data_IF_914234851031
#
_entry.id   IF_914234851031
#
_cell.length_a   1.000
_cell.length_b   1.000
_cell.length_c   1.000
_cell.angle_alpha   90.00
_cell.angle_beta   90.00
_cell.angle_gamma   90.00
#
_symmetry.space_group_name_H-M   'P 1'
#
loop_
_entity.id
_entity.type
_entity.pdbx_description
1 polymer ?
#
# COMPACT_ATOMS: atom_id res chain seq x y z
N UNK A 1 -1.81 30.70 19.33
CA UNK A 1 -0.73 30.12 18.56
C UNK A 1 -0.97 29.13 17.99
N UNK A 2 -0.81 29.71 16.40
CA UNK A 2 -1.63 28.41 15.61
C UNK A 2 -0.49 27.96 15.01
N UNK A 3 -0.13 26.23 15.18
CA UNK A 3 0.74 25.29 14.61
C UNK A 3 0.16 25.41 13.10
N UNK A 4 1.03 25.69 12.57
CA UNK A 4 1.12 25.75 10.95
C UNK A 4 1.26 24.30 11.03
N UNK A 5 0.43 23.31 10.35
CA UNK A 5 0.32 22.32 9.85
C UNK A 5 0.63 22.56 8.59
N UNK A 6 1.74 22.00 7.94
CA UNK A 6 1.88 22.04 6.97
C UNK A 6 1.44 21.28 5.84
N UNK A 7 0.24 21.38 5.04
CA UNK A 7 -0.61 20.49 4.12
C UNK A 7 0.31 20.13 2.88
N UNK A 8 0.15 18.96 2.75
CA UNK A 8 1.34 18.39 1.60
C UNK A 8 0.33 17.47 0.63
N UNK A 9 0.17 18.90 -1.27
CA UNK A 9 -0.68 18.07 -1.72
C UNK A 9 0.47 17.20 -2.75
N UNK A 10 0.40 15.92 -3.25
CA UNK A 10 1.05 15.38 -4.20
C UNK A 10 0.19 15.04 -5.61
N UNK A 11 0.57 16.09 -6.52
CA UNK A 11 0.25 15.48 -7.71
C UNK A 11 1.67 15.03 -8.49
N UNK A 12 0.64 13.45 -8.95
CA UNK A 12 1.87 12.58 -9.69
C UNK A 12 1.96 13.36 -11.47
N UNK A 13 2.57 13.10 -12.01
CA UNK A 13 3.03 13.44 -13.47
C UNK A 13 4.05 12.01 -14.04
N UNK A 14 3.83 12.08 -15.06
CA UNK A 14 4.51 11.14 -16.24
C UNK A 14 6.09 11.84 -16.31
N UNK A 15 7.29 11.15 -16.34
CA UNK A 15 8.67 12.32 -16.54
C UNK A 15 8.85 13.22 -17.62
N UNK A 16 9.11 14.19 -17.47
CA UNK A 16 9.73 14.88 -18.70
C UNK A 16 11.05 14.58 -18.42
N UNK A 17 11.43 13.96 -19.58
CA UNK A 17 12.92 14.25 -20.46
C UNK A 17 13.39 15.99 -19.93
N UNK A 18 14.64 16.15 -19.65
CA UNK A 18 15.33 17.48 -19.46
C UNK A 18 15.11 18.38 -20.27
N UNK A 19 14.08 18.95 -19.83
CA UNK A 19 13.70 20.61 -20.29
C UNK A 19 14.43 21.76 -19.13
N UNK A 20 15.37 22.02 -19.79
CA UNK A 20 16.33 23.30 -19.23
C UNK A 20 15.19 24.36 -18.90
N UNK A 21 14.54 24.33 -17.87
CA UNK A 21 13.60 25.69 -17.23
C UNK A 21 12.94 25.45 -16.25
N UNK A 22 13.21 25.67 -15.16
CA UNK A 22 12.48 26.19 -14.49
C UNK A 22 11.17 24.94 -13.50
N UNK A 23 11.36 24.99 -12.28
CA UNK A 23 11.06 24.78 -11.17
C UNK A 23 11.50 22.89 -10.46
N UNK A 24 12.26 22.92 -9.29
CA UNK A 24 12.70 21.62 -9.16
C UNK A 24 11.98 21.11 -9.08
N UNK A 25 11.62 19.68 -9.51
CA UNK A 25 11.10 18.36 -9.08
C UNK A 25 12.03 18.07 -7.67
N UNK A 26 11.60 18.11 -6.43
CA UNK A 26 12.33 17.48 -5.74
C UNK A 26 12.51 15.83 -6.24
N UNK A 27 13.35 15.69 -6.65
CA UNK A 27 14.13 14.56 -7.34
C UNK A 27 15.03 14.25 -5.96
N UNK A 28 15.16 13.05 -5.04
CA UNK A 28 15.61 12.15 -4.42
C UNK A 28 17.10 12.61 -3.89
N UNK A 29 17.32 14.02 -3.49
CA UNK A 29 18.61 14.16 -3.13
C UNK A 29 18.36 14.58 -1.59
N UNK A 30 17.07 15.00 -1.08
CA UNK A 30 16.96 15.52 0.33
C UNK A 30 15.91 14.19 1.36
N UNK A 31 16.16 12.89 0.43
CA UNK A 31 15.39 12.33 1.54
C UNK A 31 16.59 11.32 2.42
N UNK A 32 16.08 10.82 3.63
CA UNK A 32 16.70 11.04 5.05
C UNK A 32 17.68 9.38 4.68
N UNK A 33 19.10 9.11 4.32
CA UNK A 33 19.61 8.25 3.71
C UNK A 33 19.05 6.73 4.39
N UNK A 34 18.54 6.57 5.94
CA UNK A 34 17.86 5.40 6.76
C UNK A 34 16.67 4.91 5.55
N UNK A 35 16.35 5.66 4.27
CA UNK A 35 14.92 5.07 3.73
C UNK A 35 15.52 4.27 2.58
N UNK A 36 17.04 3.92 2.52
CA UNK A 36 17.93 3.48 1.45
C UNK A 36 17.86 2.14 2.29
N UNK A 37 18.75 2.33 3.24
CA UNK A 37 19.10 1.06 3.91
C UNK A 37 18.42 0.34 4.63
N UNK A 38 18.81 -1.08 5.30
CA UNK A 38 17.70 -1.95 5.93
C UNK A 38 18.01 -0.73 7.18
N UNK A 39 16.44 -0.60 7.89
CA UNK A 39 16.08 0.17 9.01
C UNK A 39 16.51 -0.60 10.18
N UNK A 40 17.36 0.14 11.08
CA UNK A 40 17.80 -0.53 12.34
C UNK A 40 16.70 -0.49 13.36
N UNK A 41 17.04 -1.51 14.39
CA UNK A 41 16.37 -1.92 15.26
C UNK A 41 16.14 -1.15 16.83
N UNK A 42 15.47 -0.65 17.42
CA UNK A 42 15.73 -0.31 18.83
C UNK A 42 17.10 -1.18 19.74
N UNK A 43 17.44 -2.00 19.53
CA UNK A 43 18.61 -2.63 20.19
C UNK A 43 19.81 -2.20 19.53
N UNK A 44 20.15 -2.11 18.32
CA UNK A 44 20.74 -1.62 17.36
C UNK A 44 21.36 0.04 17.58
N UNK A 45 20.35 0.79 18.14
CA UNK A 45 20.35 1.77 18.35
C UNK A 45 19.95 2.46 20.02
N UNK A 46 20.39 1.30 20.82
CA UNK A 46 20.58 1.48 21.73
C UNK A 46 19.10 2.06 22.36
N UNK A 47 18.09 2.07 21.85
CA UNK A 47 16.62 2.43 22.66
C UNK A 47 16.25 1.54 23.48
N UNK A 48 15.85 1.79 24.81
CA UNK A 48 15.27 1.00 25.81
C UNK A 48 14.05 1.85 26.78
N UNK A 49 13.61 2.68 26.15
CA UNK A 49 12.39 3.78 26.52
C UNK A 49 11.71 3.82 25.52
N UNK A 50 10.56 3.46 25.80
CA UNK A 50 9.08 3.69 24.81
C UNK A 50 8.18 4.43 25.36
N UNK A 51 7.75 5.11 24.71
CA UNK A 51 5.86 5.89 24.89
C UNK A 51 5.11 5.71 23.84
N UNK A 52 3.97 5.88 24.18
CA UNK A 52 3.18 6.27 23.44
C UNK A 52 2.33 7.61 23.41
N UNK A 53 1.03 7.99 22.35
CA UNK A 53 0.58 8.98 22.26
C UNK A 53 -0.57 9.29 23.83
N UNK A 54 -0.53 10.02 24.27
CA UNK A 54 -1.10 10.42 25.41
C UNK A 54 -2.83 10.60 25.09
N UNK A 55 -3.49 10.27 24.08
CA UNK A 55 -4.84 9.77 23.32
C UNK A 55 -5.27 8.34 23.60
N UNK A 56 -3.91 7.68 23.94
CA UNK A 56 -4.58 5.74 24.53
C UNK A 56 -5.05 6.18 25.85
N UNK A 57 -4.36 7.13 26.61
CA UNK A 57 -4.38 7.27 28.43
C UNK A 57 -6.07 6.77 28.90
N UNK A 58 -5.75 5.67 29.97
CA UNK A 58 -7.34 5.45 30.21
C UNK A 58 -7.98 4.36 29.55
N UNK A 59 -7.28 3.94 28.54
CA UNK A 59 -8.00 2.61 27.74
C UNK A 59 -7.28 1.77 28.69
N UNK A 60 -8.33 0.51 28.29
CA UNK A 60 -7.87 -0.60 28.91
C UNK A 60 -6.66 -1.61 28.22
N UNK A 61 -5.24 -1.17 27.81
CA UNK A 61 -4.28 -1.65 27.13
C UNK A 61 -2.69 -1.92 28.25
N UNK A 62 -2.68 -2.89 27.67
CA UNK A 62 -1.11 -3.03 28.36
C UNK A 62 0.02 -2.11 27.83
N UNK A 63 0.95 -2.13 29.06
CA UNK A 63 2.20 -0.89 29.29
C UNK A 63 2.91 -1.12 27.47
N UNK A 64 3.20 0.16 27.14
CA UNK A 64 3.05 0.37 25.45
C UNK A 64 4.70 -0.27 25.45
N UNK A 65 5.36 -1.05 26.26
CA UNK A 65 7.07 -1.99 25.87
C UNK A 65 5.79 -3.24 25.67
N UNK A 66 5.08 -3.85 26.16
CA UNK A 66 4.46 -4.68 25.80
C UNK A 66 3.55 -4.99 24.49
N UNK A 67 2.99 -4.22 24.15
CA UNK A 67 2.27 -3.91 23.16
C UNK A 67 3.82 -3.68 21.88
N UNK A 68 4.65 -3.80 22.30
CA UNK A 68 5.93 -3.26 20.62
C UNK A 68 6.42 -4.76 20.79
N UNK A 69 7.00 -4.89 19.25
CA UNK A 69 7.93 -6.23 19.36
C UNK A 69 8.80 -6.46 20.49
N UNK A 70 9.61 -7.52 20.62
CA UNK A 70 10.39 -7.53 21.10
C UNK A 70 12.19 -6.59 20.78
N UNK A 71 11.82 -6.69 20.30
CA UNK A 71 13.00 -5.39 19.24
C UNK A 71 12.64 -4.44 18.19
N UNK A 72 11.85 -3.36 18.14
CA UNK A 72 10.88 -2.94 17.50
C UNK A 72 11.95 -2.35 16.13
N UNK A 73 11.35 -2.09 14.95
CA UNK A 73 12.32 -1.48 14.09
C UNK A 73 12.07 -0.11 14.20
N UNK A 74 13.27 0.89 13.77
CA UNK A 74 13.23 2.41 14.09
C UNK A 74 12.89 2.92 12.72
N UNK A 75 12.23 3.71 12.31
CA UNK A 75 11.38 4.32 11.47
C UNK A 75 12.23 6.18 11.59
N UNK A 76 12.86 6.45 10.47
CA UNK A 76 13.66 7.90 10.54
C UNK A 76 12.69 8.47 10.02
N UNK A 77 11.80 9.86 10.52
CA UNK A 77 11.42 10.75 9.79
C UNK A 77 11.70 11.20 8.50
N UNK A 78 11.34 11.90 8.38
CA UNK A 78 11.62 12.98 7.41
C UNK A 78 12.47 14.00 7.27
N UNK A 79 12.27 14.84 8.56
CA UNK A 79 12.69 16.20 9.05
C UNK A 79 12.99 16.54 10.51
N UNK A 80 12.44 15.98 10.98
CA UNK A 80 12.12 15.87 12.88
C UNK A 80 11.34 15.24 13.33
N UNK A 81 11.46 15.20 14.69
CA UNK A 81 10.76 13.66 15.33
C UNK A 81 9.38 14.56 15.79
N UNK A 82 8.27 13.90 15.30
CA UNK A 82 6.90 14.33 15.54
C UNK A 82 6.17 14.26 16.58
N UNK A 83 5.18 14.99 16.81
CA UNK A 83 4.42 15.39 17.78
C UNK A 83 3.50 14.26 17.95
N UNK A 84 2.52 13.75 19.50
CA UNK A 84 1.25 13.38 19.43
C UNK A 84 0.70 14.26 19.43
N UNK A 85 -0.70 13.79 18.32
CA UNK A 85 -1.68 14.05 18.91
C UNK A 85 -2.35 14.60 16.93
N UNK A 86 -4.00 15.01 17.10
CA UNK A 86 -4.38 15.64 16.50
C UNK A 86 -4.98 14.63 15.11
N UNK A 87 -5.92 15.53 14.26
CA UNK A 87 -6.72 14.60 13.53
C UNK A 87 -6.33 15.03 12.33
N UNK A 88 -5.50 14.09 10.96
CA UNK A 88 -6.04 14.43 9.44
C UNK A 88 -7.40 14.40 8.92
N UNK A 89 -7.40 15.35 7.59
CA UNK A 89 -8.17 14.63 6.54
C UNK A 89 -8.11 14.96 5.65
N UNK A 90 -8.79 13.91 5.06
CA UNK A 90 -8.39 13.33 3.99
C UNK A 90 -9.44 12.51 3.12
N UNK A 91 -9.11 12.38 1.65
CA UNK A 91 -10.44 11.74 1.58
C UNK A 91 -10.40 10.43 1.48
N UNK A 92 -11.24 9.80 0.69
CA UNK A 92 -11.28 8.04 1.27
C UNK A 92 -10.27 7.20 -0.16
N UNK A 93 -9.95 7.80 -0.98
CA UNK A 93 -9.20 7.60 -2.33
C UNK A 93 -8.04 7.69 -1.38
N UNK A 94 -7.07 8.61 -0.78
CA UNK A 94 -5.98 8.83 -0.41
C UNK A 94 -5.90 8.02 1.06
N UNK A 95 -6.85 6.90 1.44
CA UNK A 95 -6.26 6.45 2.29
C UNK A 95 -4.91 4.94 2.52
N UNK A 96 -5.35 5.31 0.83
CA UNK A 96 -4.37 3.98 0.28
C UNK A 96 -2.75 4.21 0.33
N UNK A 97 -2.82 5.05 -0.09
CA UNK A 97 -1.59 6.39 -0.01
C UNK A 97 -1.00 6.49 1.55
N UNK A 98 -1.78 7.00 2.14
CA UNK A 98 -1.59 7.95 3.78
C UNK A 98 -1.34 6.37 4.63
N UNK A 99 -2.11 5.27 4.19
CA UNK A 99 -1.51 3.93 5.74
C UNK A 99 -0.44 3.58 4.56
N UNK A 100 0.84 2.42 5.51
CA UNK A 100 1.56 1.73 4.94
C UNK A 100 1.11 0.63 5.24
N UNK A 101 1.38 -0.09 3.83
CA UNK A 101 1.02 -1.32 3.62
C UNK A 101 1.93 -2.35 4.25
N UNK A 102 1.66 -3.09 5.23
CA UNK A 102 2.43 -3.79 5.95
C UNK A 102 2.48 -5.24 5.42
N UNK A 103 3.54 -5.67 4.90
CA UNK A 103 4.10 -6.47 4.19
C UNK A 103 5.26 -7.62 5.13
N UNK A 104 5.40 -8.73 4.81
CA UNK A 104 7.03 -8.82 5.01
C UNK A 104 8.24 -8.91 5.18
N UNK A 105 8.37 -8.38 3.68
CA UNK A 105 9.59 -7.49 3.06
C UNK A 105 8.54 -6.07 2.95
N UNK A 106 9.62 -4.89 2.21
CA UNK A 106 9.19 -3.64 1.86
C UNK A 106 10.15 -3.38 0.51
N UNK A 107 10.51 -2.41 0.14
CA UNK A 107 11.11 -1.60 -1.41
C UNK A 107 11.49 -0.94 -0.54
N UNK A 108 12.96 -0.15 -0.75
CA UNK A 108 14.15 0.95 -0.38
C UNK A 108 13.28 1.73 -1.08
N UNK A 109 13.10 3.19 -0.95
CA UNK A 109 12.98 4.17 -1.48
C UNK A 109 13.44 4.43 -3.12
N UNK A 110 14.43 4.07 -3.16
CA UNK A 110 15.21 4.31 -4.61
C UNK A 110 14.46 3.19 -5.28
N UNK A 111 13.81 1.61 -5.15
CA UNK A 111 13.40 0.48 -5.12
C UNK A 111 14.19 -0.10 -5.89
N UNK A 112 15.95 -0.01 -5.05
CA UNK A 112 17.01 -0.96 -5.82
C UNK A 112 16.88 -2.39 -4.55
N UNK A 113 16.66 -2.34 -3.34
CA UNK A 113 16.82 -3.14 -2.31
C UNK A 113 15.44 -4.08 -1.66
N UNK A 114 15.16 -4.88 -1.68
CA UNK A 114 14.00 -4.90 -0.86
C UNK A 114 15.02 -5.46 0.60
N UNK A 115 14.09 -4.54 1.40
CA UNK A 115 13.83 -4.75 3.12
C UNK A 115 13.19 -5.35 3.76
N UNK A 116 13.83 -5.92 5.26
CA UNK A 116 13.33 -6.14 6.12
C UNK A 116 11.91 -5.60 6.57
N UNK A 117 10.44 -5.79 7.10
CA UNK A 117 10.00 -5.43 7.51
C UNK A 117 8.99 -6.21 8.57
N UNK A 118 7.98 -6.90 8.27
CA UNK A 118 7.15 -7.52 9.29
C UNK A 118 8.31 -9.10 9.31
N UNK A 119 9.42 -9.04 8.44
CA UNK A 119 9.79 -10.27 8.57
C UNK A 119 11.34 -9.34 9.04
N UNK A 120 11.80 -10.09 10.40
CA UNK A 120 13.17 -10.11 10.57
C UNK A 120 14.25 -10.16 9.38
N UNK A 121 14.00 -11.12 9.19
CA UNK A 121 15.70 -11.67 8.13
C UNK A 121 13.93 -12.85 6.79
N UNK A 122 15.10 -13.13 5.97
CA UNK A 122 14.64 -13.82 4.67
C UNK A 122 16.07 -14.55 4.36
N UNK A 123 15.71 -15.60 3.57
CA UNK A 123 16.59 -15.98 2.52
C UNK A 123 15.83 -16.97 1.57
N UNK A 124 16.14 -16.93 0.07
CA UNK A 124 15.85 -17.26 -0.80
C UNK A 124 17.09 -18.99 -1.23
N UNK A 125 16.95 -19.95 -1.44
CA UNK A 125 17.57 -21.35 -1.76
C UNK A 125 18.49 -20.97 -3.01
N UNK A 126 19.70 -21.44 -2.86
CA UNK A 126 20.78 -21.05 -4.40
C UNK A 126 19.95 -21.63 -5.45
N UNK A 127 18.91 -22.91 -5.62
CA UNK A 127 18.11 -23.16 -7.06
C UNK A 127 17.03 -22.29 -7.13
N UNK A 128 16.96 -21.35 -6.34
CA UNK A 128 15.40 -20.39 -6.54
C UNK A 128 14.08 -21.00 -6.17
N UNK A 129 13.93 -22.08 -5.28
CA UNK A 129 13.15 -22.79 -5.36
C UNK A 129 12.22 -22.83 -3.91
N UNK A 130 12.97 -22.63 -2.40
CA UNK A 130 12.65 -22.14 -1.62
C UNK A 130 12.83 -20.45 -0.69
N UNK A 131 11.58 -19.69 -0.61
CA UNK A 131 12.01 -18.92 0.08
C UNK A 131 11.35 -18.78 1.28
N UNK A 132 12.77 -18.53 2.64
CA UNK A 132 12.40 -18.95 3.97
C UNK A 132 12.25 -17.48 4.45
N UNK A 133 11.43 -17.24 5.68
CA UNK A 133 11.20 -16.10 6.44
C UNK A 133 10.84 -16.29 7.82
N UNK A 134 11.85 -15.16 8.50
CA UNK A 134 12.03 -15.29 10.25
C UNK A 134 11.55 -13.90 10.44
N UNK A 135 9.95 -14.00 11.00
CA UNK A 135 9.45 -12.75 11.73
C UNK A 135 9.75 -12.26 12.59
N UNK A 136 9.22 -11.00 12.96
CA UNK A 136 9.83 -10.33 13.98
C UNK A 136 9.07 -10.71 15.71
N UNK A 137 9.90 -11.48 16.46
CA UNK A 137 9.18 -11.90 17.52
C UNK A 137 8.41 -10.61 18.91
N UNK A 138 7.17 -10.61 18.54
CA UNK A 138 6.41 -9.95 19.74
C UNK A 138 5.58 -8.75 18.83
N UNK A 139 5.23 -9.11 17.36
CA UNK A 139 4.39 -8.31 16.69
C UNK A 139 2.77 -9.00 16.78
N UNK A 140 1.75 -7.63 17.01
CA UNK A 140 0.56 -8.18 17.27
C UNK A 140 -0.64 -7.23 16.21
N UNK A 141 -1.64 -7.93 15.72
CA UNK A 141 -2.39 -7.63 15.43
C UNK A 141 -2.98 -6.45 15.96
N UNK A 142 -3.89 -5.46 15.39
CA UNK A 142 -4.10 -4.58 16.43
C UNK A 142 -5.46 -4.62 17.48
N UNK A 143 -6.19 -5.97 17.59
CA UNK A 143 -6.49 -6.68 18.68
C UNK A 143 -5.60 -7.19 19.97
N UNK A 144 -4.23 -7.25 19.54
CA UNK A 144 -3.54 -7.75 20.67
C UNK A 144 -3.17 -9.30 20.62
N UNK A 145 -3.51 -9.95 19.32
CA UNK A 145 -3.42 -11.09 19.24
C UNK A 145 -1.89 -11.46 18.62
N UNK A 146 -1.25 -12.19 18.60
CA UNK A 146 0.24 -12.31 18.48
C UNK A 146 0.43 -12.52 16.90
N UNK A 147 1.17 -12.13 16.15
CA UNK A 147 1.26 -12.78 14.75
C UNK A 147 2.27 -13.68 14.94
N UNK A 148 1.77 -14.65 13.99
CA UNK A 148 2.70 -16.03 13.84
C UNK A 148 2.80 -16.75 12.83
N UNK A 149 4.14 -17.16 12.20
CA UNK A 149 4.01 -17.97 10.61
C UNK A 149 2.75 -18.46 10.31
N UNK A 150 1.41 -18.84 11.21
CA UNK A 150 0.35 -19.97 10.76
C UNK A 150 -0.20 -18.45 10.39
N UNK A 151 -0.66 -17.34 10.08
CA UNK A 151 -1.01 -16.69 9.45
C UNK A 151 -0.53 -16.60 8.28
N UNK A 152 0.60 -16.16 7.83
CA UNK A 152 1.18 -15.97 6.58
C UNK A 152 0.42 -17.98 5.66
N UNK A 153 0.28 -19.15 6.42
CA UNK A 153 0.21 -20.26 5.91
C UNK A 153 -1.08 -20.14 5.62
N UNK A 154 -1.92 -19.63 6.34
CA UNK A 154 -3.26 -19.64 6.49
C UNK A 154 -3.67 -19.57 4.92
N UNK A 155 -3.01 -17.94 4.73
CA UNK A 155 -3.48 -16.71 3.76
C UNK A 155 -3.38 -17.98 2.59
N UNK A 156 -2.06 -18.36 2.46
CA UNK A 156 -1.52 -18.88 1.10
C UNK A 156 -2.21 -20.32 0.93
N UNK A 157 -2.55 -21.28 2.08
CA UNK A 157 -3.34 -22.32 1.38
C UNK A 157 -4.55 -22.39 1.76
N UNK A 158 -5.50 -21.51 2.29
CA UNK A 158 -7.05 -21.32 2.26
C UNK A 158 -7.19 -19.92 1.90
N UNK A 159 -6.36 -19.04 0.91
CA UNK A 159 -7.02 -18.41 0.08
C UNK A 159 -6.28 -18.16 -0.83
N UNK A 160 -5.20 -18.41 -1.34
CA UNK A 160 -4.72 -18.06 -2.40
C UNK A 160 -4.68 -19.20 -3.12
N UNK A 161 -4.61 -20.40 -2.44
CA UNK A 161 -4.32 -21.84 -3.37
C UNK A 161 -5.33 -22.41 -2.95
N UNK A 162 -6.36 -22.06 -2.19
CA UNK A 162 -8.03 -22.33 -2.43
C UNK A 162 -8.35 -22.34 -3.78
N UNK A 163 -9.14 -23.90 -3.90
CA UNK A 163 -9.59 -23.94 -5.47
C UNK A 163 -10.80 -23.61 -5.48
N UNK A 164 -11.74 -23.50 -4.39
CA UNK A 164 -13.39 -22.88 -4.24
C UNK A 164 -13.30 -21.01 -4.23
N UNK A 165 -12.26 -20.47 -3.65
CA UNK A 165 -12.16 -19.18 -3.16
C UNK A 165 -11.32 -18.90 -4.88
N UNK A 166 -10.14 -19.11 -5.13
CA UNK A 166 -9.08 -18.56 -5.79
C UNK A 166 -9.20 -19.83 -7.07
N UNK A 167 -10.32 -19.88 -7.75
CA UNK A 167 -9.77 -21.20 -8.79
C UNK A 167 -8.75 -21.14 -9.81
N UNK A 168 -8.08 -19.78 -10.41
CA UNK A 168 -7.17 -19.40 -10.98
C UNK A 168 -6.29 -18.73 -10.73
N UNK A 169 -5.45 -19.63 -9.58
CA UNK A 169 -4.28 -18.94 -8.89
C UNK A 169 -3.37 -17.98 -9.95
N UNK A 170 -2.83 -17.02 -8.93
CA UNK A 170 -1.72 -16.52 -9.87
C UNK A 170 -0.65 -17.47 -10.53
N UNK A 171 -0.36 -17.19 -11.33
CA UNK A 171 1.06 -18.23 -12.17
C UNK A 171 2.64 -17.77 -10.99
N UNK A 172 2.37 -16.76 -9.87
CA UNK A 172 3.45 -16.50 -9.06
C UNK A 172 3.38 -17.08 -7.93
N UNK A 173 2.02 -18.24 -7.62
CA UNK A 173 2.22 -18.88 -6.78
C UNK A 173 1.60 -20.24 -6.70
N UNK A 174 1.41 -20.43 -8.10
CA UNK A 174 1.02 -21.74 -8.96
C UNK A 174 2.18 -22.70 -8.85
N UNK A 175 2.14 -23.97 -8.07
CA UNK A 175 2.64 -24.88 -7.76
C UNK A 175 4.31 -24.84 -6.80
N UNK A 176 3.46 -23.90 -5.82
CA UNK A 176 3.63 -23.47 -4.19
C UNK A 176 3.21 -24.24 -3.16
N UNK A 177 3.53 -24.29 -2.10
CA UNK A 177 3.38 -24.94 -0.66
C UNK A 177 4.07 -23.85 0.00
N UNK A 178 3.20 -23.80 1.66
CA UNK A 178 3.54 -23.40 2.73
C UNK A 178 4.02 -24.04 3.59
N UNK A 179 5.13 -24.32 4.25
CA UNK A 179 5.42 -25.01 5.58
C UNK A 179 6.20 -23.94 6.32
N UNK A 180 5.19 -24.56 7.89
CA UNK A 180 6.19 -24.20 8.97
C UNK A 180 7.00 -24.94 9.65
N UNK A 181 7.85 -23.84 9.99
CA UNK A 181 9.14 -24.25 10.43
C UNK A 181 8.56 -24.21 12.02
N UNK A 182 8.71 -23.22 12.72
CA UNK A 182 8.00 -22.70 13.68
C UNK A 182 7.17 -21.43 14.00
N UNK A 183 6.54 -20.75 15.34
CA UNK A 183 5.61 -20.11 15.76
C UNK A 183 6.35 -18.15 14.35
N UNK A 184 7.51 -18.17 14.16
CA UNK A 184 8.13 -16.79 13.81
C UNK A 184 8.27 -17.48 12.51
N UNK A 185 8.91 -18.64 12.08
CA UNK A 185 9.59 -19.21 11.09
C UNK A 185 8.64 -20.12 9.69
N UNK A 186 8.89 -19.54 8.84
CA UNK A 186 8.51 -20.41 7.84
C UNK A 186 8.90 -20.46 6.21
N UNK A 187 8.30 -21.32 5.56
CA UNK A 187 8.99 -20.94 4.05
C UNK A 187 7.74 -21.16 2.85
N UNK A 188 8.34 -20.71 2.02
CA UNK A 188 7.57 -20.89 0.84
C UNK A 188 8.29 -21.74 -0.05
N UNK A 189 7.54 -23.11 -0.84
CA UNK A 189 8.61 -24.04 -1.79
C UNK A 189 7.82 -24.20 -2.66
N UNK A 190 8.52 -24.07 -3.88
CA UNK A 190 7.82 -23.86 -4.90
C UNK A 190 8.67 -25.20 -6.12
N UNK A 191 8.09 -25.59 -6.91
CA UNK A 191 8.12 -26.78 -7.99
C UNK A 191 9.41 -26.50 -8.47
N UNK A 192 9.32 -25.24 -9.47
CA UNK A 192 10.60 -24.34 -10.18
C UNK A 192 11.14 -23.31 -9.66
N UNK A 193 12.00 -23.00 -10.05
CA UNK A 193 12.67 -21.26 -9.53
C UNK A 193 11.55 -20.24 -9.68
N UNK A 194 11.57 -19.92 -9.05
CA UNK A 194 10.32 -18.49 -8.87
C UNK A 194 11.18 -17.21 -8.24
N UNK A 195 12.07 -16.41 -8.87
CA UNK A 195 12.75 -15.72 -8.63
C UNK A 195 11.79 -14.59 -8.18
N UNK A 196 10.64 -14.37 -9.05
CA UNK A 196 10.14 -13.13 -8.75
C UNK A 196 9.04 -13.07 -7.45
N UNK A 197 8.74 -14.21 -6.20
CA UNK A 197 8.22 -14.42 -5.96
C UNK A 197 8.82 -13.44 -4.33
N UNK A 198 10.00 -13.16 -4.37
CA UNK A 198 10.25 -12.19 -2.92
C UNK A 198 9.94 -11.08 -3.51
N UNK A 199 9.39 -10.21 -5.26
CA UNK A 199 9.25 -9.37 -5.70
C UNK A 199 7.60 -9.14 -5.10
N UNK A 200 7.03 -10.47 -5.41
CA UNK A 200 5.32 -10.24 -5.01
C UNK A 200 5.50 -9.73 -3.50
N UNK A 201 6.39 -10.44 -2.70
CA UNK A 201 6.09 -10.36 -1.04
C UNK A 201 6.29 -8.93 -0.50
N UNK A 202 7.03 -8.30 -1.08
CA UNK A 202 7.13 -7.04 -1.09
C UNK A 202 6.74 -6.29 -1.30
N UNK A 203 5.77 -5.83 -2.48
CA UNK A 203 4.74 -5.07 -3.52
C UNK A 203 3.30 -5.63 -2.81
N UNK A 204 2.75 -6.87 -2.65
CA UNK A 204 1.34 -7.29 -2.43
C UNK A 204 1.53 -8.20 -1.04
N UNK A 205 2.50 -8.05 -0.18
CA UNK A 205 2.83 -9.08 0.91
C UNK A 205 1.71 -8.85 1.60
N UNK A 206 0.71 -7.45 1.93
CA UNK A 206 -0.32 -7.32 2.86
C UNK A 206 -1.30 -8.29 2.62
N UNK A 207 -1.31 -8.73 1.02
CA UNK A 207 -2.27 -9.57 0.75
C UNK A 207 -1.92 -10.89 1.05
N UNK A 208 -0.50 -11.18 1.99
CA UNK A 208 -0.42 -12.53 1.98
C UNK A 208 -0.30 -12.45 3.36
N UNK A 209 -0.78 -11.89 4.38
CA UNK A 209 -0.92 -12.15 6.03
C UNK A 209 -2.09 -11.54 6.02
N UNK A 210 -3.33 -12.86 6.55
CA UNK A 210 -4.37 -12.63 6.81
C UNK A 210 -4.37 -13.09 8.70
N UNK A 211 -4.61 -12.49 9.49
CA UNK A 211 -5.43 -13.14 11.00
C UNK A 211 -6.41 -14.07 10.86
N UNK A 212 -6.03 -15.42 11.26
CA UNK A 212 -5.97 -16.79 10.77
C UNK A 212 -6.81 -16.84 11.84
N UNK A 213 -6.67 -16.52 13.34
CA UNK A 213 -7.63 -16.22 14.45
C UNK A 213 -9.28 -15.67 14.02
N UNK A 214 -9.35 -14.63 13.60
CA UNK A 214 -10.57 -14.25 12.99
C UNK A 214 -10.99 -15.29 11.37
N UNK A 215 -10.38 -15.19 10.73
CA UNK A 215 -10.77 -15.44 9.26
C UNK A 215 -11.33 -16.83 9.13
N UNK A 216 -10.42 -17.95 10.01
CA UNK A 216 -10.68 -19.21 10.56
C UNK A 216 -11.65 -19.65 10.88
N UNK A 217 -13.22 -18.68 11.36
CA UNK A 217 -14.52 -18.60 11.86
C UNK A 217 -15.17 -18.66 10.74
N UNK A 218 -14.81 -18.23 9.63
CA UNK A 218 -15.21 -17.98 8.25
C UNK A 218 -15.12 -18.76 7.15
N UNK A 219 -14.50 -19.54 7.38
CA UNK A 219 -14.01 -20.56 6.72
C UNK A 219 -14.10 -22.18 6.57
N UNK A 220 -14.49 -22.51 5.43
CA UNK A 220 -15.04 -24.55 5.58
C UNK A 220 -14.10 -25.44 5.90
N UNK A 221 -12.64 -25.18 5.58
CA UNK A 221 -11.89 -25.85 6.08
C UNK A 221 -11.91 -25.97 7.70
N UNK A 222 -12.51 -24.81 8.23
CA UNK A 222 -12.53 -24.82 9.91
C UNK A 222 -13.98 -25.02 10.62
N UNK A 223 -14.47 -24.64 10.05
CA UNK A 223 -16.57 -24.23 10.73
C UNK A 223 -16.75 -25.55 9.25
N UNK A 224 -17.94 -26.32 10.15
CA UNK A 224 -19.09 -27.25 9.17
C UNK A 224 -19.68 -26.40 8.33
N UNK A 225 -19.50 -26.66 7.21
CA UNK A 225 -20.58 -25.73 5.81
C UNK A 225 -21.74 -25.73 6.02
N UNK A 226 -22.92 -26.13 6.48
CA UNK A 226 -24.22 -25.59 6.67
C UNK A 226 -23.89 -25.30 8.05
N UNK A 227 -23.97 -24.81 8.99
CA UNK A 227 -23.34 -23.82 9.98
C UNK A 227 -23.16 -22.50 9.37
N UNK A 228 -21.86 -22.76 8.80
CA UNK A 228 -21.38 -21.69 7.67
C UNK A 228 -22.02 -20.34 7.16
N UNK A 229 -22.82 -21.82 6.43
CA UNK A 229 -23.77 -21.12 5.39
C UNK A 229 -24.64 -20.05 5.90
N UNK A 230 -25.46 -20.88 7.41
CA UNK A 230 -26.59 -20.44 8.25
C UNK A 230 -25.60 -18.28 8.01
N UNK A 231 -24.64 -18.53 9.34
CA UNK A 231 -23.90 -17.45 9.50
C UNK A 231 -23.85 -16.33 8.29
N UNK A 232 -23.51 -16.68 7.48
CA UNK A 232 -23.03 -16.35 6.30
C UNK A 232 -24.22 -15.45 5.67
N UNK A 233 -25.71 -15.97 5.64
CA UNK A 233 -26.38 -15.61 5.38
C UNK A 233 -26.89 -14.70 6.21
N UNK A 234 -27.15 -14.56 7.59
CA UNK A 234 -27.30 -13.78 8.55
C UNK A 234 -26.28 -12.33 8.16
N UNK A 235 -24.98 -12.15 8.07
CA UNK A 235 -24.75 -11.37 7.69
C UNK A 235 -24.89 -10.44 6.22
N UNK A 236 -26.21 -11.37 5.61
CA UNK A 236 -26.18 -10.73 3.88
C UNK A 236 -25.04 -11.17 2.97
N UNK A 237 -24.53 -11.73 3.07
CA UNK A 237 -23.71 -12.31 1.89
C UNK A 237 -24.53 -13.37 0.96
N UNK A 238 -24.22 -14.02 0.11
CA UNK A 238 -24.41 -14.72 -0.71
C UNK A 238 -23.39 -16.63 -0.51
N UNK A 239 -22.21 -16.23 -0.31
CA UNK A 239 -21.19 -17.35 -0.03
C UNK A 239 -20.14 -16.89 1.24
N UNK A 240 -19.62 -17.46 1.69
CA UNK A 240 -18.84 -17.36 1.99
C UNK A 240 -17.29 -16.88 1.55
N UNK A 241 -17.20 -17.44 0.25
CA UNK A 241 -16.11 -16.28 -0.67
C UNK A 241 -15.96 -14.44 -0.23
N UNK A 242 -17.78 -14.40 -0.81
CA UNK A 242 -18.02 -13.25 -1.05
C UNK A 242 -17.73 -12.33 0.71
N UNK A 243 -18.37 -12.98 1.76
CA UNK A 243 -18.14 -12.63 2.67
C UNK A 243 -16.32 -12.46 3.02
N UNK A 244 -15.64 -13.34 3.08
CA UNK A 244 -13.92 -12.91 3.06
C UNK A 244 -13.76 -12.08 2.61
N UNK A 245 -13.94 -12.14 1.09
CA UNK A 245 -13.39 -10.69 0.07
C UNK A 245 -13.70 -9.83 0.66
N UNK A 246 -14.92 -9.39 0.95
CA UNK A 246 -15.66 -8.31 1.44
C UNK A 246 -14.73 -7.79 2.72
N UNK A 247 -14.15 -8.82 3.78
CA UNK A 247 -13.49 -8.54 4.97
C UNK A 247 -12.15 -8.21 4.93
N UNK A 248 -11.69 -9.07 4.01
CA UNK A 248 -10.29 -8.69 3.31
C UNK A 248 -10.41 -7.41 3.25
N UNK A 249 -11.17 -7.05 2.45
CA UNK A 249 -10.85 -5.35 1.67
C UNK A 249 -11.39 -4.55 2.97
N UNK A 250 -12.27 -4.67 3.54
CA UNK A 250 -13.13 -4.28 4.77
C UNK A 250 -12.14 -3.32 5.36
N UNK A 251 -10.87 -4.30 5.74
CA UNK A 251 -10.24 -4.30 6.92
C UNK A 251 -9.49 -2.84 6.92
N UNK A 252 -9.70 -2.41 5.56
CA UNK A 252 -8.80 -1.16 5.34
C UNK A 252 -9.75 0.17 5.20
N UNK A 253 -11.08 -0.31 4.59
CA UNK A 253 -12.22 0.54 4.63
C UNK A 253 -13.44 0.40 5.17
N UNK A 254 -13.91 -0.55 5.87
CA UNK A 254 -15.04 -0.39 5.91
C UNK A 254 -15.38 -1.28 7.39
N UNK A 255 -14.04 -2.16 7.87
CA UNK A 255 -15.15 -2.98 9.37
C UNK A 255 -13.79 -2.97 10.38
N UNK A 256 -14.27 -2.61 11.44
CA UNK A 256 -13.78 -2.50 13.10
C UNK A 256 -13.56 -3.30 13.21
N UNK A 257 -14.00 -4.77 12.98
CA UNK A 257 -14.12 -6.13 13.64
C UNK A 257 -12.80 -6.47 12.96
N UNK A 258 -12.32 -6.42 11.99
CA UNK A 258 -11.27 -7.00 10.94
C UNK A 258 -9.79 -6.44 11.67
N UNK A 259 -9.10 -7.72 12.45
CA UNK A 259 -7.74 -7.00 12.82
C UNK A 259 -6.47 -6.70 11.37
N UNK A 260 -5.67 -5.62 12.25
CA UNK A 260 -5.01 -5.06 11.05
C UNK A 260 -3.66 -5.17 11.53
N UNK A 261 -2.61 -4.99 11.08
CA UNK A 261 -0.85 -4.64 11.45
C UNK A 261 -0.77 -3.02 10.91
N UNK A 262 -1.75 -2.29 10.72
CA UNK A 262 -1.11 -0.96 9.74
C UNK A 262 -1.11 -0.36 10.78
N UNK A 263 -0.79 1.25 10.96
CA UNK A 263 -0.29 1.99 11.84
C UNK A 263 -2.26 2.69 12.00
N UNK A 264 -3.10 2.39 11.36
CA UNK A 264 -4.23 2.74 11.71
C UNK A 264 -5.03 1.64 11.81
N UNK A 265 -6.41 1.71 12.83
CA UNK A 265 -7.56 0.60 12.50
C UNK A 265 -8.91 1.51 12.14
N UNK A 266 -9.87 0.76 11.62
CA UNK A 266 -11.16 1.70 11.36
C UNK A 266 -11.63 1.50 12.59
N UNK A 267 -13.00 3.12 12.75
CA UNK A 267 -12.89 3.16 14.17
C UNK A 267 -14.74 3.32 13.58
N UNK A 268 -14.89 3.89 12.92
CA UNK A 268 -16.59 3.95 12.13
C UNK A 268 -16.60 4.29 11.08
N UNK A 269 -17.53 3.95 9.92
CA UNK A 269 -18.20 4.20 8.69
C UNK A 269 -19.51 4.93 8.60
N UNK A 270 -19.78 6.47 8.04
CA UNK A 270 -20.87 6.52 7.84
C UNK A 270 -21.03 6.59 5.96
N UNK A 271 -22.04 6.91 5.43
CA UNK A 271 -22.09 7.18 4.19
C UNK A 271 -21.77 8.00 3.16
N UNK A 272 -20.90 9.01 4.07
CA UNK A 272 -19.69 10.28 4.04
C UNK A 272 -18.66 10.18 4.31
N UNK A 273 -18.72 9.79 5.36
CA UNK A 273 -17.38 9.65 6.15
C UNK A 273 -16.07 8.24 6.81
N UNK A 274 -15.55 7.64 6.67
CA UNK A 274 -14.70 6.57 7.27
C UNK A 274 -13.90 7.55 8.44
N UNK A 275 -13.98 6.62 9.74
CA UNK A 275 -12.94 7.26 10.61
C UNK A 275 -12.06 6.49 11.44
N UNK A 276 -10.72 6.17 11.02
CA UNK A 276 -9.94 5.92 11.55
C UNK A 276 -9.00 6.07 13.27
N UNK A 277 -8.75 5.21 13.63
CA UNK A 277 -8.19 5.78 14.81
C UNK A 277 -6.30 4.70 14.87
N UNK A 278 -5.41 5.31 15.59
CA UNK A 278 -3.92 5.14 15.74
C UNK A 278 -4.20 3.45 16.05
N UNK A 279 -3.55 2.62 15.72
CA UNK A 279 -3.69 1.22 15.95
C UNK A 279 -2.79 1.15 17.30
N UNK A 280 -2.84 0.50 18.34
CA UNK A 280 -1.51 0.99 19.95
C UNK A 280 -1.02 -0.33 19.86
N UNK A 281 -1.11 -1.00 19.24
CA UNK A 281 -0.38 -2.53 18.56
C UNK A 281 0.60 -2.07 17.79
N UNK A 282 0.76 -0.90 17.03
CA UNK A 282 1.98 -0.84 15.71
C UNK A 282 3.30 -1.23 16.35
N UNK A 283 3.87 -1.82 15.51
CA UNK A 283 5.36 -2.24 16.18
C UNK A 283 6.49 -1.58 15.34
N UNK A 284 5.92 -0.27 14.94
CA UNK A 284 7.57 0.48 14.74
C UNK A 284 7.34 1.43 15.63
N UNK A 285 8.98 2.32 15.65
CA UNK A 285 9.17 3.25 16.82
C UNK A 285 9.92 3.98 15.76
N UNK A 286 10.32 5.48 16.29
CA UNK A 286 10.84 6.79 15.88
C UNK A 286 12.29 6.36 16.46
N UNK A 287 13.28 7.14 16.37
CA UNK A 287 14.52 7.32 17.05
C UNK A 287 14.80 7.59 18.18
N UNK A 288 13.91 7.83 19.01
CA UNK A 288 14.02 8.25 20.17
C UNK A 288 12.32 7.34 21.11
N UNK A 289 12.53 6.55 20.54
CA UNK A 289 11.29 5.35 21.31
C UNK A 289 10.19 5.81 21.53
N UNK A 290 9.61 6.64 20.31
CA UNK A 290 8.00 7.31 20.47
C UNK A 290 7.13 6.13 19.19
N UNK A 291 6.37 5.08 19.86
CA UNK A 291 5.29 4.49 19.08
C UNK A 291 4.97 5.11 17.87
N UNK A 292 5.11 4.80 16.51
CA UNK A 292 3.97 5.42 15.07
C UNK A 292 2.74 4.66 15.77
N UNK A 293 2.17 5.56 14.78
CA UNK A 293 2.05 7.10 14.28
C UNK A 293 1.91 8.45 14.80
N UNK A 294 2.50 9.30 14.74
CA UNK A 294 2.59 10.41 15.32
C UNK A 294 0.87 11.42 15.73
N UNK A 295 -0.07 10.83 14.64
CA UNK A 295 -1.20 11.41 14.71
C UNK A 295 -2.25 10.35 14.75
N UNK A 296 -3.25 11.14 15.83
CA UNK A 296 -3.94 10.46 16.53
C UNK A 296 -5.47 9.50 15.77
N UNK A 297 -5.46 10.46 14.93
CA UNK A 297 -7.31 10.10 13.90
C UNK A 297 -7.08 10.45 12.85
N UNK A 298 -7.90 10.01 11.71
CA UNK A 298 -7.90 10.75 10.87
C UNK A 298 -9.42 10.43 10.42
N UNK A 299 -9.94 11.47 9.69
CA UNK A 299 -11.03 11.50 9.11
C UNK A 299 -10.99 11.23 7.54
N UNK A 300 -11.43 10.39 6.97
CA UNK A 300 -11.37 10.58 5.84
C UNK A 300 -13.02 10.64 4.91
N UNK A 301 -13.33 11.76 4.16
CA UNK A 301 -14.24 11.84 3.41
C UNK A 301 -14.73 10.76 2.23
N UNK A 302 -15.92 10.55 2.65
CA UNK A 302 -16.16 9.47 1.27
C UNK A 302 -16.64 10.45 0.04
N UNK A 303 -15.64 10.95 -0.96
CA UNK A 303 -16.31 11.63 -2.42
C UNK A 303 -15.60 10.35 -3.63
N UNK A 304 -17.29 10.40 -4.10
CA UNK A 304 -16.88 9.26 -4.99
C UNK A 304 -17.19 10.04 -6.15
N UNK A 305 -16.33 9.67 -7.57
CA UNK A 305 -16.51 10.78 -8.72
C UNK A 305 -16.13 11.75 -9.33
N UNK A 306 -15.85 12.36 -8.04
CA UNK A 306 -15.97 14.06 -8.17
C UNK A 306 -14.40 14.84 -7.62
N UNK A 307 -13.80 14.73 -9.01
CA UNK A 307 -12.09 14.97 -8.94
C UNK A 307 -12.35 16.55 -8.46
N UNK A 308 -13.50 17.11 -9.28
CA UNK A 308 -12.92 19.19 -8.96
C UNK A 308 -13.71 18.97 -8.04
N UNK A 309 -14.43 18.63 -6.84
CA UNK A 309 -14.59 18.86 -5.55
C UNK A 309 -13.31 18.62 -4.54
N UNK A 310 -12.82 17.54 -5.10
CA UNK A 310 -11.24 17.26 -4.52
C UNK A 310 -10.32 18.32 -4.64
N UNK A 311 -10.40 18.83 -5.82
CA UNK A 311 -9.10 19.59 -6.21
C UNK A 311 -9.52 21.22 -5.19
N UNK A 312 -10.62 21.68 -5.70
CA UNK A 312 -11.74 22.34 -4.78
C UNK A 312 -11.60 22.76 -3.33
N UNK A 313 -11.23 21.34 -2.27
CA UNK A 313 -11.21 21.29 -1.10
C UNK A 313 -9.50 21.68 -1.32
N UNK A 314 -8.77 20.32 -1.33
CA UNK A 314 -7.26 20.48 -1.33
C UNK A 314 -6.83 21.49 -2.06
N UNK A 315 -6.78 22.59 -2.57
CA UNK A 315 -6.74 24.17 -3.24
C UNK A 315 -7.28 25.13 -2.12
N UNK A 316 -8.05 25.08 -1.15
CA UNK A 316 -8.43 25.21 -0.20
C UNK A 316 -8.31 25.11 1.29
N UNK A 317 -7.06 24.41 1.84
CA UNK A 317 -6.50 23.88 2.92
C UNK A 317 -7.60 23.31 3.29
N UNK A 318 -8.45 22.90 3.22
CA UNK A 318 -9.31 21.76 4.04
C UNK A 318 -9.48 20.14 3.82
N UNK A 319 -8.00 19.85 3.27
CA UNK A 319 -7.58 18.67 3.29
C UNK A 319 -5.92 18.38 3.45
N UNK A 320 -5.77 18.00 4.54
CA UNK A 320 -4.63 17.61 5.29
C UNK A 320 -3.36 17.15 4.62
N UNK A 321 -3.99 16.10 3.72
CA UNK A 321 -3.00 15.49 2.31
C UNK A 321 -4.44 15.17 1.26
N UNK A 322 -4.35 15.33 -0.18
CA UNK A 322 -4.90 14.98 -1.09
C UNK A 322 -3.53 14.41 -2.44
N UNK A 323 -3.82 13.50 -2.89
CA UNK A 323 -2.60 12.52 -3.83
C UNK A 323 -3.83 12.05 -5.16
N UNK A 324 -4.78 11.16 -4.59
CA UNK A 324 -5.43 10.30 -5.33
C UNK A 324 -6.46 10.40 -6.62
N UNK A 325 -6.74 11.53 -6.36
CA UNK A 325 -7.69 12.29 -7.07
C UNK A 325 -7.16 13.54 -7.66
N UNK A 326 -6.51 13.64 -7.26
CA UNK A 326 -5.79 14.85 -8.23
C UNK A 326 -5.23 14.89 -9.45
N UNK A 327 -4.96 15.81 -10.55
CA UNK A 327 -4.80 15.07 -11.87
C UNK A 327 -3.75 16.55 -12.57
N UNK A 328 -3.08 16.29 -13.20
CA UNK A 328 -2.23 17.44 -13.97
C UNK A 328 -3.13 18.41 -14.42
N UNK A 329 -3.91 18.44 -14.85
CA UNK A 329 -5.01 19.61 -15.19
C UNK A 329 -5.42 20.54 -14.22
N UNK A 330 -5.05 20.12 -13.01
CA UNK A 330 -5.37 20.45 -11.74
C UNK A 330 -4.22 21.49 -10.93
N UNK A 331 -3.44 20.94 -11.41
CA UNK A 331 -2.16 22.18 -10.88
C UNK A 331 -1.95 23.22 -11.12
N UNK A 332 -2.96 24.46 -12.37
CA UNK A 332 -3.01 25.50 -11.82
C UNK A 332 -3.43 25.95 -10.75
N UNK A 333 -4.97 25.76 -10.45
CA UNK A 333 -5.65 26.04 -9.41
C UNK A 333 -4.71 25.73 -8.13
N UNK A 334 -4.24 24.73 -7.87
CA UNK A 334 -3.38 23.88 -6.51
C UNK A 334 -2.33 25.14 -6.50
N UNK A 335 -1.55 25.52 -7.21
CA UNK A 335 -0.63 26.52 -7.67
C UNK A 335 -1.19 27.50 -7.17
N UNK A 336 -2.28 28.17 -7.49
CA UNK A 336 -2.78 28.84 -6.68
C UNK A 336 -3.03 29.21 -5.06
N UNK A 337 -3.66 28.40 -4.67
CA UNK A 337 -4.08 27.95 -3.22
C UNK A 337 -2.48 27.75 -2.50
N UNK A 338 -1.46 27.16 -2.97
CA UNK A 338 -0.16 27.23 -2.46
C UNK A 338 0.43 28.67 -1.87
N UNK A 339 -0.02 29.54 -3.42
CA UNK A 339 0.56 31.22 -3.00
C UNK A 339 -0.25 31.95 -2.00
N UNK A 340 -1.42 31.27 -1.28
CA UNK A 340 -2.19 31.83 -0.06
C UNK A 340 -1.59 31.64 0.85
N UNK A 341 -0.01 30.35 1.00
CA UNK A 341 0.19 29.65 1.98
C UNK A 341 -0.94 28.68 2.74
N UNK A 342 -2.03 28.33 2.22
CA UNK A 342 -2.89 27.05 2.59
C UNK A 342 -2.32 26.11 2.30
N UNK A 343 -1.53 25.61 1.29
CA UNK A 343 -1.07 24.49 1.14
C UNK A 343 0.30 24.69 0.37
N UNK A 344 0.98 23.34 0.28
CA UNK A 344 2.14 22.33 -0.34
C UNK A 344 1.81 22.07 -1.40
N UNK A 345 2.68 22.07 -3.10
CA UNK A 345 2.00 21.56 -4.27
C UNK A 345 3.51 20.57 -4.23
N UNK A 346 3.61 19.48 -4.10
CA UNK A 346 4.95 18.79 -4.44
C UNK A 346 3.95 17.51 -5.94
N UNK A 347 5.22 17.65 -6.61
CA UNK A 347 5.07 16.98 -8.43
C UNK A 347 5.52 16.24 -8.23
N UNK A 348 5.58 15.21 -7.79
CA UNK A 348 6.49 13.61 -7.99
C UNK A 348 6.39 12.98 -9.53
N UNK A 349 7.62 12.67 -9.41
CA UNK A 349 7.31 11.51 -11.16
C UNK A 349 6.80 10.78 -10.78
N UNK A 350 5.45 10.21 -11.49
CA UNK A 350 5.04 8.86 -11.29
C UNK A 350 5.72 7.40 -12.22
N UNK A 351 5.64 6.31 -11.74
CA UNK A 351 6.07 4.86 -12.30
C UNK A 351 5.66 4.44 -13.51
N UNK A 352 4.41 5.11 -13.73
CA UNK A 352 3.19 4.63 -14.76
C UNK A 352 4.32 5.84 -16.05
N UNK A 353 3.81 4.79 -17.04
CA UNK A 353 4.30 5.09 -18.48
C UNK A 353 3.55 5.53 -19.23
N UNK A 354 2.29 5.30 -18.81
CA UNK A 354 1.01 6.02 -19.36
C UNK A 354 0.10 6.06 -18.82
N UNK A 355 -1.08 7.48 -18.02
CA UNK A 355 -1.99 7.39 -18.05
C UNK A 355 -3.16 6.74 -19.31
N UNK A 356 -2.79 7.13 -20.28
CA UNK A 356 -3.98 6.67 -21.55
C UNK A 356 -3.31 5.51 -22.36
N UNK A 357 -3.79 3.90 -22.14
CA UNK A 357 -3.53 2.89 -22.80
C UNK A 357 -4.92 2.72 -23.56
N UNK A 358 -4.46 2.38 -24.64
CA UNK A 358 -5.69 1.65 -25.64
C UNK A 358 -5.33 -0.11 -25.31
N UNK A 359 -6.07 -0.54 -25.10
CA UNK A 359 -5.72 -2.49 -24.77
C UNK A 359 -6.71 -2.77 -26.14
N UNK A 360 -6.35 -3.97 -26.80
CA UNK A 360 -7.31 -4.70 -27.47
C UNK A 360 -7.49 -6.22 -27.64
N UNK A 361 -8.58 -6.63 -27.40
CA UNK A 361 -9.08 -7.66 -26.79
C UNK A 361 -9.06 -8.80 -27.44
N UNK A 362 -7.81 -9.92 -27.38
CA UNK A 362 -6.77 -10.47 -27.96
C UNK A 362 -7.87 -11.73 -27.79
N UNK A 363 -8.89 -11.79 -27.26
CA UNK A 363 -9.66 -12.48 -27.09
C UNK A 363 -11.18 -12.67 -27.43
N UNK A 364 -11.37 -11.42 -28.20
CA UNK A 364 -12.62 -11.70 -28.59
C UNK A 364 -13.45 -12.50 -29.08
N UNK A 365 -14.88 -12.61 -28.69
CA UNK A 365 -15.43 -13.60 -29.56
C UNK A 365 -15.91 -13.91 -30.81
N UNK A 366 -15.95 -12.36 -31.25
CA UNK A 366 -15.91 -12.43 -33.13
C UNK A 366 -14.66 -12.88 -33.57
N UNK A 367 -14.59 -13.58 -34.33
CA UNK A 367 -13.04 -13.86 -35.06
C UNK A 367 -12.55 -12.78 -35.65
N UNK A 368 -13.14 -11.94 -36.79
CA UNK A 368 -12.87 -11.26 -37.42
C UNK A 368 -12.48 -9.96 -36.61
N UNK A 369 -13.01 -9.77 -35.43
CA UNK A 369 -12.20 -8.51 -34.73
C UNK A 369 -10.88 -9.16 -33.84
N UNK A 370 -11.07 -10.57 -33.64
CA UNK A 370 -10.12 -10.69 -33.05
C UNK A 370 -8.58 -10.99 -34.10
N UNK A 371 -8.68 -11.26 -35.09
CA UNK A 371 -7.72 -11.77 -35.92
C UNK A 371 -7.32 -10.01 -36.68
N UNK A 372 -7.91 -8.90 -36.56
CA UNK A 372 -7.82 -7.88 -36.49
C UNK A 372 -7.05 -7.27 -35.69
N UNK A 373 -7.15 -7.47 -34.08
CA UNK A 373 -6.49 -7.10 -33.34
C UNK A 373 -5.02 -7.50 -33.03
N UNK A 374 -5.11 -9.11 -32.93
CA UNK A 374 -4.26 -9.91 -33.20
C UNK A 374 -2.87 -8.97 -34.35
N UNK A 375 -3.28 -8.52 -35.51
CA UNK A 375 -2.65 -7.68 -36.60
C UNK A 375 -1.96 -6.61 -35.86
N UNK A 376 -0.52 -6.70 -36.36
CA UNK A 376 0.26 -5.84 -35.42
C UNK A 376 0.29 -4.67 -36.53
N UNK A 377 0.00 -4.82 -37.27
CA UNK A 377 -0.16 -3.34 -38.72
C UNK A 377 -1.65 -2.77 -38.14
N UNK A 378 -2.21 -3.10 -37.72
CA UNK A 378 -3.42 -2.42 -37.28
C UNK A 378 -3.03 -1.53 -35.75
N UNK A 379 -2.35 -2.60 -35.20
CA UNK A 379 -2.15 -2.09 -33.49
C UNK A 379 -0.88 -0.34 -33.55
N UNK A 380 -0.37 -0.94 -34.92
CA UNK A 380 0.92 0.10 -35.56
C UNK A 380 -0.03 1.60 -36.18
N UNK A 381 -0.63 0.94 -36.71
CA UNK A 381 -1.80 2.47 -37.84
C UNK A 381 -2.76 2.79 -36.41
N UNK A 382 -2.88 2.54 -35.75
CA UNK A 382 -3.48 2.92 -34.48
C UNK A 382 -2.95 3.87 -33.48
N UNK A 383 -1.57 3.31 -33.21
CA UNK A 383 -0.74 4.20 -32.84
C UNK A 383 -0.28 5.15 -33.44
N UNK A 384 -0.23 5.42 -34.56
CA UNK A 384 0.44 6.90 -35.84
C UNK A 384 -0.91 7.27 -35.64
N UNK A 385 -1.94 6.95 -35.62
CA UNK A 385 -3.43 7.77 -35.29
C UNK A 385 -3.22 8.95 -34.43
N UNK A 386 -2.82 8.62 -33.20
CA UNK A 386 -3.19 9.29 -31.91
C UNK A 386 -1.68 10.71 -31.98
N UNK A 387 -2.30 11.51 -32.22
CA UNK A 387 -1.86 12.86 -32.19
C UNK A 387 -0.87 13.00 -30.63
N UNK A 388 0.26 12.36 -30.51
CA UNK A 388 1.09 12.98 -28.97
C UNK A 388 1.00 13.62 -28.72
N UNK A 389 2.06 14.76 -29.80
CA UNK A 389 2.13 16.03 -29.31
C UNK A 389 0.61 16.95 -28.41
N UNK A 390 -0.30 16.96 -29.48
CA UNK A 390 -0.94 17.96 -29.32
C UNK A 390 -1.56 17.33 -27.96
N UNK A 391 -2.07 15.93 -27.58
CA UNK A 391 -2.41 15.64 -26.17
C UNK A 391 -1.34 15.98 -25.37
N UNK A 392 -0.14 15.63 -25.43
CA UNK A 392 0.86 16.68 -24.09
C UNK A 392 0.44 18.34 -24.24
N UNK A 393 0.37 18.56 -24.91
CA UNK A 393 0.09 19.95 -25.03
C UNK A 393 -1.53 20.27 -24.35
N UNK A 394 -2.75 19.78 -24.68
CA UNK A 394 -3.50 20.13 -24.27
C UNK A 394 -3.87 19.49 -22.82
N UNK A 395 -3.45 18.06 -22.54
CA UNK A 395 -3.72 16.91 -21.29
C UNK A 395 -2.83 17.76 -19.94
N UNK A 396 -1.55 17.95 -20.65
CA UNK A 396 -0.49 17.77 -19.81
C UNK A 396 0.52 18.87 -20.01
N UNK A 397 0.26 20.55 -20.20
CA UNK A 397 0.51 21.38 -20.45
C UNK A 397 2.14 21.28 -21.02
N UNK A 398 2.33 20.29 -22.11
CA UNK A 398 3.81 19.92 -22.22
C UNK A 398 4.12 19.27 -21.88
N UNK A 399 3.93 19.21 -20.40
CA UNK A 399 5.21 18.18 -19.23
C UNK A 399 5.39 16.59 -19.29
N UNK A 400 4.57 16.08 -20.25
CA UNK A 400 4.80 14.52 -20.54
C UNK A 400 5.91 14.62 -21.57
N UNK A 401 6.61 13.38 -21.83
CA UNK A 401 7.06 12.74 -23.10
C UNK A 401 6.40 11.88 -23.75
N UNK A 402 6.11 12.48 -25.17
CA UNK A 402 5.44 11.41 -25.82
C UNK A 402 6.35 10.31 -26.67
N UNK A 403 6.09 8.83 -25.76
CA UNK A 403 6.32 7.81 -26.18
C UNK A 403 5.30 6.68 -26.19
N UNK A 404 6.20 5.67 -26.88
CA UNK A 404 5.21 4.61 -26.53
C UNK A 404 5.13 3.67 -25.49
N UNK A 405 4.35 2.89 -24.54
CA UNK A 405 4.37 2.45 -23.06
C UNK A 405 5.37 1.34 -23.74
N UNK A 406 6.40 1.60 -22.79
CA UNK A 406 7.40 1.02 -22.31
C UNK A 406 8.05 0.83 -21.03
N UNK A 407 9.37 0.65 -20.81
CA UNK A 407 9.98 0.15 -18.95
C UNK A 407 9.71 2.25 -18.48
N UNK A 408 10.04 2.13 -17.69
CA UNK A 408 10.39 3.67 -17.37
C UNK A 408 12.04 3.74 -17.47
N UNK A 409 12.24 5.40 -18.06
CA UNK A 409 13.64 5.40 -18.55
C UNK A 409 14.57 5.57 -17.45
N UNK A 410 13.99 5.31 -16.07
CA UNK A 410 15.17 5.11 -14.82
C UNK A 410 14.86 3.85 -14.33
N UNK A 411 14.38 3.08 -15.12
CA UNK A 411 14.64 1.61 -15.09
C UNK A 411 16.04 1.23 -15.73
N UNK A 412 16.58 -0.04 -14.86
CA UNK A 412 18.18 -0.68 -15.83
C UNK A 412 17.45 -1.10 -16.88
N UNK A 413 16.35 -1.63 -17.01
CA UNK A 413 15.81 -1.88 -18.71
C UNK A 413 15.52 -1.63 -19.79
N UNK A 414 15.68 -0.17 -19.07
CA UNK A 414 15.49 0.76 -20.49
C UNK A 414 16.50 1.03 -21.26
N UNK A 415 16.02 0.63 -22.38
CA UNK A 415 16.61 1.00 -23.57
C UNK A 415 16.06 1.92 -24.59
N UNK A 416 17.01 3.28 -25.22
CA UNK A 416 16.61 3.62 -25.76
C UNK A 416 16.74 3.41 -27.35
N UNK A 417 15.69 3.56 -28.21
CA UNK A 417 15.69 2.77 -29.40
C UNK A 417 15.71 4.63 -30.85
#
# INVERSE_FOLDING_TARGET
MRSALFFVVVVTLAPASNAEGGDSTHQDKDWPKEWYETPRTASEMGITEYRDSPFLRGRDLPPVKDRLPDDPQVIHPYKEIGKYGGKAKITLGDSWQFFNWESALTISADMQNFLPNLARHWEVSADGRTTTIEIRRGIKWSDGHPLTSDDFIFTFDHIWLDKEYSPVPSRLILGGRAEKIDDLTFRYVFEDPNPQFVNLIAQYGNFMVDPKHYFRNWHPSFVDREELNERIKEKGFISWMAFIDAQRNARIEESAEVPTLRAYKVLSRTPTMMRYERNPYYHKIDPVGNQLPYIDAIDAEVILDNAELVTAKASTGQLDFAAFALRTQDIPILKLGERTGEIDVNVWTRLHTSDVVIQMNFNHPDQKLRELYLDVRFRRALSYAINRPEMNEIIYFGRGTPQQVSVHPTSMYYEEK
#
